data_IF_203815031469
#
_entry.id   IF_203815031469
#
_cell.length_a   1.000
_cell.length_b   1.000
_cell.length_c   1.000
_cell.angle_alpha   90.00
_cell.angle_beta   90.00
_cell.angle_gamma   90.00
#
_symmetry.space_group_name_H-M   'P 1'
#
loop_
_entity.id
_entity.type
_entity.pdbx_description
1 polymer ?
#
# COMPACT_ATOMS: atom_id res chain seq x y z
N UNK A 1 -7.20 54.37 19.66
CA UNK A 1 -6.19 52.96 20.81
C UNK A 1 -7.10 51.63 21.01
N UNK A 2 -8.35 51.91 21.24
CA UNK A 2 -9.12 50.78 21.04
C UNK A 2 -9.18 49.59 19.70
N UNK A 3 -9.01 50.38 18.71
CA UNK A 3 -8.69 49.27 17.51
C UNK A 3 -7.53 49.01 17.35
N UNK A 4 -5.98 49.39 17.64
CA UNK A 4 -4.99 48.65 17.47
C UNK A 4 -5.07 47.25 18.39
N UNK A 5 -5.22 47.32 19.96
CA UNK A 5 -5.34 46.59 21.39
C UNK A 5 -5.90 45.08 20.16
N UNK A 6 -7.36 45.21 19.67
CA UNK A 6 -8.42 44.15 19.25
C UNK A 6 -7.86 43.92 17.80
N UNK A 7 -6.87 44.27 17.35
CA UNK A 7 -6.23 43.97 16.15
C UNK A 7 -5.01 42.86 16.72
N UNK A 8 -4.32 43.00 17.83
CA UNK A 8 -3.30 42.59 18.51
C UNK A 8 -3.90 41.51 18.70
N UNK A 9 -4.95 41.35 19.99
CA UNK A 9 -5.78 40.11 20.45
C UNK A 9 -6.07 39.47 19.64
N UNK A 10 -6.93 39.61 18.54
CA UNK A 10 -7.26 39.03 17.37
C UNK A 10 -6.05 38.23 16.60
N UNK A 11 -4.60 38.41 16.48
CA UNK A 11 -3.54 38.20 16.23
C UNK A 11 -2.92 37.33 16.65
N UNK A 12 -3.00 37.19 18.75
CA UNK A 12 -2.71 36.80 19.04
C UNK A 12 -3.58 35.46 19.67
N UNK A 13 -4.64 35.40 19.26
CA UNK A 13 -5.71 34.55 19.37
C UNK A 13 -5.44 33.71 18.20
N UNK A 14 -5.27 34.25 16.99
CA UNK A 14 -5.01 33.26 15.86
C UNK A 14 -3.90 32.36 15.88
N UNK A 15 -2.43 33.46 16.25
CA UNK A 15 -1.29 32.94 16.01
C UNK A 15 -1.52 31.75 17.77
N UNK A 16 -2.40 31.82 18.63
CA UNK A 16 -2.22 30.60 19.53
C UNK A 16 -3.27 29.45 19.24
N UNK A 17 -4.57 29.96 18.61
CA UNK A 17 -5.16 28.79 17.52
C UNK A 17 -3.78 27.88 16.67
N UNK A 18 -3.45 28.80 16.01
CA UNK A 18 -2.37 27.85 14.85
C UNK A 18 -1.41 27.25 15.29
N UNK A 19 -0.64 27.81 16.73
CA UNK A 19 0.02 26.88 17.00
C UNK A 19 -0.32 25.96 18.23
N UNK A 20 -1.61 26.01 18.86
CA UNK A 20 -1.38 24.62 19.65
C UNK A 20 -2.97 23.86 18.95
N UNK A 21 -3.24 24.30 17.98
CA UNK A 21 -4.74 23.36 17.24
C UNK A 21 -3.68 22.47 16.69
N UNK A 22 -2.56 22.09 16.04
CA UNK A 22 -2.18 21.19 15.40
C UNK A 22 -1.42 19.83 16.65
N UNK A 23 -0.54 20.12 17.67
CA UNK A 23 -0.34 19.79 18.55
C UNK A 23 -1.71 18.72 19.07
N UNK A 24 -3.12 19.31 19.30
CA UNK A 24 -3.76 18.90 20.08
C UNK A 24 -4.85 17.90 18.63
N UNK A 25 -4.34 18.26 17.31
CA UNK A 25 -4.81 17.24 16.92
C UNK A 25 -4.19 15.74 17.03
N UNK A 26 -2.61 16.07 16.92
CA UNK A 26 -1.86 15.03 16.83
C UNK A 26 -2.03 13.79 18.01
N UNK A 27 -2.68 15.29 19.56
CA UNK A 27 -2.88 13.89 20.50
C UNK A 27 -4.01 13.62 20.25
N UNK A 28 -4.95 14.21 19.91
CA UNK A 28 -6.20 13.55 19.53
C UNK A 28 -5.97 11.82 18.76
N UNK A 29 -5.41 12.02 18.00
CA UNK A 29 -5.08 11.40 16.47
C UNK A 29 -3.95 10.07 17.66
N UNK A 30 -3.56 10.41 18.55
CA UNK A 30 -2.75 9.46 19.47
C UNK A 30 -3.35 8.52 20.68
N UNK A 31 -4.14 9.63 21.07
CA UNK A 31 -5.77 8.70 22.31
C UNK A 31 -6.67 7.92 21.21
N UNK A 32 -7.11 8.72 20.11
CA UNK A 32 -7.76 7.55 18.63
C UNK A 32 -6.94 5.98 18.75
N UNK A 33 -5.53 6.44 18.70
CA UNK A 33 -4.85 4.77 18.24
C UNK A 33 -4.76 4.27 19.18
N UNK A 34 -4.21 4.59 20.53
CA UNK A 34 -3.58 4.06 21.86
C UNK A 34 -4.67 4.28 22.99
N UNK A 35 -5.58 3.81 22.71
CA UNK A 35 -6.70 3.58 24.20
C UNK A 35 -6.61 1.83 24.18
N UNK A 36 -6.95 1.05 24.79
CA UNK A 36 -6.90 -0.35 25.51
C UNK A 36 -7.73 -1.09 24.43
N UNK A 37 -8.28 -0.15 23.74
CA UNK A 37 -9.77 -1.34 22.86
C UNK A 37 -9.23 -0.89 21.27
N UNK A 38 -7.67 -0.15 20.83
CA UNK A 38 -7.70 -0.26 19.38
C UNK A 38 -7.17 -1.79 18.66
N UNK A 39 -7.06 -2.42 19.18
CA UNK A 39 -6.64 -3.61 18.58
C UNK A 39 -4.73 -3.43 18.28
N UNK A 40 -4.01 -2.51 18.55
CA UNK A 40 -2.79 -2.33 18.17
C UNK A 40 -2.38 -3.15 18.79
N UNK A 41 -2.17 -3.38 20.45
CA UNK A 41 -1.40 -4.54 21.12
C UNK A 41 -1.79 -6.27 20.54
N UNK A 42 -2.80 -6.11 19.77
CA UNK A 42 -3.09 -7.44 19.02
C UNK A 42 -2.15 -7.76 18.13
N UNK A 43 -2.13 -6.53 17.10
CA UNK A 43 -1.40 -6.38 15.97
C UNK A 43 0.06 -6.59 16.32
N UNK A 44 0.36 -5.75 17.02
CA UNK A 44 2.07 -5.87 17.59
C UNK A 44 2.20 -6.94 18.31
N UNK A 45 1.44 -8.22 18.51
CA UNK A 45 1.71 -9.26 19.26
C UNK A 45 3.34 -10.08 18.44
N UNK A 46 4.03 -10.77 19.04
CA UNK A 46 5.42 -11.35 18.32
C UNK A 46 4.83 -12.44 18.33
N UNK A 47 5.59 -12.89 16.73
CA UNK A 47 5.36 -14.39 16.17
C UNK A 47 6.51 -14.51 15.57
N UNK A 48 6.54 -16.08 15.27
CA UNK A 48 7.59 -16.62 14.47
C UNK A 48 6.44 -17.66 13.54
N UNK A 49 7.51 -16.88 12.31
CA UNK A 49 6.60 -17.63 10.85
C UNK A 49 6.98 -19.41 11.40
N UNK A 50 5.79 -19.59 10.40
CA UNK A 50 5.09 -20.83 10.34
C UNK A 50 6.03 -21.80 9.02
N UNK A 51 6.37 -23.17 9.47
CA UNK A 51 6.84 -23.86 8.21
C UNK A 51 6.26 -23.80 7.25
N UNK A 52 4.84 -23.81 6.68
CA UNK A 52 4.19 -23.45 6.01
C UNK A 52 4.57 -22.00 5.52
N UNK A 53 4.28 -20.68 5.82
CA UNK A 53 4.92 -19.72 6.02
C UNK A 53 6.25 -19.25 4.95
N UNK A 54 6.86 -19.93 5.61
CA UNK A 54 8.09 -19.60 4.81
C UNK A 54 8.11 -21.04 3.31
N UNK A 55 7.16 -21.84 3.52
CA UNK A 55 7.50 -22.83 2.27
C UNK A 55 6.49 -21.97 1.21
N UNK A 56 5.79 -21.03 1.12
CA UNK A 56 4.82 -20.17 0.92
C UNK A 56 6.12 -19.19 -0.03
N UNK A 57 6.69 -18.53 1.26
CA UNK A 57 7.34 -17.30 1.26
C UNK A 57 8.88 -18.03 -0.01
N UNK A 58 9.42 -19.03 0.15
CA UNK A 58 10.51 -19.11 -0.54
C UNK A 58 10.00 -20.56 -1.87
N UNK A 59 8.59 -20.53 -2.34
CA UNK A 59 8.14 -21.13 -3.43
C UNK A 59 8.63 -22.45 -3.14
N UNK A 60 8.55 -23.52 -1.82
CA UNK A 60 9.02 -24.73 -1.50
C UNK A 60 7.84 -25.62 -1.43
N UNK A 61 8.50 -26.56 -1.35
CA UNK A 61 7.10 -27.82 -1.00
C UNK A 61 6.59 -27.41 0.10
N UNK A 62 5.25 -27.61 0.56
CA UNK A 62 4.62 -27.63 1.28
C UNK A 62 5.00 -28.69 2.47
N UNK A 63 5.17 -28.78 4.35
CA UNK A 63 5.63 -29.58 4.80
C UNK A 63 4.24 -30.81 4.74
N UNK A 64 4.70 -32.09 4.85
CA UNK A 64 3.96 -33.13 5.11
C UNK A 64 3.35 -33.82 3.27
N UNK A 65 3.47 -32.31 2.32
CA UNK A 65 3.07 -32.70 1.02
C UNK A 65 3.76 -33.69 -0.18
N UNK A 66 2.95 -34.85 -0.58
CA UNK A 66 3.78 -35.70 -1.29
C UNK A 66 3.82 -34.67 -2.82
N UNK A 67 4.74 -35.24 -3.96
CA UNK A 67 5.77 -34.43 -4.79
C UNK A 67 4.30 -34.63 -5.89
N UNK A 68 3.67 -33.51 -5.81
CA UNK A 68 2.67 -33.63 -7.02
C UNK A 68 3.28 -32.44 -7.88
N UNK A 69 3.32 -33.54 -9.22
CA UNK A 69 3.97 -33.22 -11.12
C UNK A 69 2.81 -32.85 -11.71
N UNK A 70 2.42 -31.34 -10.90
CA UNK A 70 1.41 -30.68 -11.47
C UNK A 70 2.10 -29.64 -11.69
N UNK A 71 2.60 -29.48 -13.02
CA UNK A 71 3.29 -28.26 -13.15
C UNK A 71 2.43 -26.86 -13.61
N UNK A 72 1.99 -26.01 -12.38
CA UNK A 72 1.20 -24.92 -12.94
C UNK A 72 2.17 -23.84 -12.92
N UNK A 73 2.24 -23.29 -14.21
CA UNK A 73 2.75 -22.38 -14.55
C UNK A 73 3.36 -21.10 -13.22
N UNK A 74 3.95 -20.62 -13.22
CA UNK A 74 4.02 -19.29 -12.33
C UNK A 74 3.61 -18.41 -12.44
N UNK A 75 3.37 -17.75 -11.10
CA UNK A 75 2.42 -16.19 -11.01
C UNK A 75 3.07 -15.10 -11.78
N UNK A 76 2.58 -15.02 -13.26
CA UNK A 76 3.05 -13.67 -13.93
C UNK A 76 4.36 -12.34 -13.26
N UNK A 77 5.32 -12.17 -13.50
CA UNK A 77 6.12 -11.02 -13.14
C UNK A 77 5.30 -10.14 -13.45
N UNK A 78 4.27 -9.50 -13.39
CA UNK A 78 3.44 -8.17 -14.42
C UNK A 78 3.20 -7.61 -13.37
N UNK A 79 3.36 -6.41 -12.56
CA UNK A 79 2.55 -5.32 -11.38
C UNK A 79 1.60 -4.55 -12.22
N UNK A 80 0.31 -4.73 -11.25
CA UNK A 80 -0.74 -4.04 -11.38
C UNK A 80 -0.95 -2.46 -9.94
N UNK A 81 -1.09 -1.19 -10.45
CA UNK A 81 -1.30 -0.45 -9.67
C UNK A 81 -2.85 0.30 -10.18
N UNK A 82 -3.17 0.91 -9.39
CA UNK A 82 -4.70 1.45 -9.28
C UNK A 82 -4.92 2.96 -8.99
N UNK A 83 -5.19 3.87 -9.51
CA UNK A 83 -4.67 5.28 -9.33
C UNK A 83 -6.32 6.02 -9.61
N UNK A 84 -6.98 7.20 -8.78
CA UNK A 84 -8.04 7.37 -9.45
C UNK A 84 -7.55 9.20 -8.64
N UNK A 85 -7.76 9.91 -10.16
CA UNK A 85 -7.70 10.96 -10.27
C UNK A 85 -8.99 12.14 -10.03
N UNK A 86 -8.75 12.71 -8.94
CA UNK A 86 -9.93 13.88 -8.24
C UNK A 86 -10.29 14.80 -9.32
N UNK A 87 -11.75 15.12 -10.00
CA UNK A 87 -11.82 15.82 -10.56
C UNK A 87 -13.16 16.77 -9.63
N UNK A 88 -13.00 18.26 -9.86
CA UNK A 88 -11.97 18.57 -9.93
C UNK A 88 -10.65 18.52 -9.27
N UNK A 89 -9.68 19.18 -9.88
CA UNK A 89 -8.40 18.64 -8.95
C UNK A 89 -7.95 19.57 -8.21
N UNK A 90 -7.52 19.28 -6.70
CA UNK A 90 -6.84 20.21 -5.94
C UNK A 90 -5.75 20.86 -6.29
N UNK A 91 -5.03 20.69 -7.03
CA UNK A 91 -4.13 20.84 -7.29
C UNK A 91 -3.71 20.66 -9.17
N UNK A 92 -3.14 21.84 -9.81
CA UNK A 92 -2.73 21.72 -10.99
C UNK A 92 -1.99 20.64 -11.50
N UNK A 93 -0.97 20.12 -11.09
CA UNK A 93 -0.28 18.73 -11.49
C UNK A 93 -1.22 17.62 -10.55
N UNK A 94 -2.39 17.28 -10.20
CA UNK A 94 -3.46 16.19 -10.08
C UNK A 94 -2.52 15.78 -8.73
N UNK A 95 -3.35 14.31 -7.98
CA UNK A 95 -3.19 13.53 -7.42
C UNK A 95 -1.71 12.44 -6.70
N UNK A 96 -1.52 12.27 -8.12
CA UNK A 96 -0.22 11.15 -8.41
C UNK A 96 1.18 11.94 -7.76
N UNK A 97 1.30 11.82 -6.66
CA UNK A 97 2.14 12.29 -5.81
C UNK A 97 3.42 11.78 -5.95
N UNK A 98 4.55 12.14 -5.15
CA UNK A 98 5.95 11.53 -5.22
C UNK A 98 6.02 10.30 -4.14
N UNK A 99 5.01 9.81 -3.35
CA UNK A 99 4.73 8.83 -2.67
C UNK A 99 4.52 7.41 -3.64
N UNK A 100 3.70 7.86 -4.46
CA UNK A 100 3.19 6.72 -5.51
C UNK A 100 3.76 6.66 -6.57
N UNK A 101 4.74 7.44 -7.02
CA UNK A 101 6.22 6.93 -7.83
C UNK A 101 7.18 6.44 -7.15
N UNK A 102 7.73 6.55 -5.98
CA UNK A 102 8.60 6.14 -5.11
C UNK A 102 7.55 4.70 -5.49
N UNK A 103 6.74 4.41 -4.75
CA UNK A 103 5.63 3.00 -4.80
C UNK A 103 6.00 2.01 -6.25
N UNK A 104 6.02 2.68 -7.32
CA UNK A 104 6.06 2.24 -8.76
C UNK A 104 7.57 2.37 -9.00
N UNK A 105 8.71 2.88 -8.59
CA UNK A 105 9.78 2.96 -8.99
C UNK A 105 10.35 1.58 -8.22
N UNK A 106 10.10 1.40 -6.71
CA UNK A 106 10.27 0.58 -6.35
C UNK A 106 10.12 -1.26 -6.67
N UNK A 107 8.29 -1.10 -7.26
CA UNK A 107 8.41 -1.89 -7.93
C UNK A 107 9.28 -2.38 -9.13
N UNK A 108 9.50 -1.38 -9.83
CA UNK A 108 10.46 -1.57 -11.48
C UNK A 108 11.83 -2.18 -10.92
N UNK A 109 12.54 -1.17 -10.31
CA UNK A 109 13.93 -1.47 -9.63
C UNK A 109 13.85 -3.27 -8.89
N UNK A 110 12.93 -3.44 -8.12
CA UNK A 110 12.86 -4.75 -7.30
C UNK A 110 12.35 -6.00 -7.68
N UNK A 111 11.16 -5.87 -8.71
CA UNK A 111 10.57 -6.87 -8.71
C UNK A 111 11.11 -7.27 -10.38
N UNK A 112 11.88 -6.41 -11.01
CA UNK A 112 12.28 -6.27 -12.28
C UNK A 112 10.94 -6.80 -13.29
N UNK A 113 9.62 -6.35 -13.70
CA UNK A 113 8.76 -7.01 -13.76
C UNK A 113 8.73 -7.21 -15.48
N UNK A 114 8.37 -7.94 -15.99
CA UNK A 114 7.84 -7.77 -17.80
C UNK A 114 7.37 -6.76 -18.17
N UNK A 115 5.98 -6.27 -17.27
CA UNK A 115 5.21 -5.12 -17.52
C UNK A 115 4.34 -4.75 -15.84
N UNK A 116 4.39 -3.31 -16.33
CA UNK A 116 4.02 -2.25 -15.51
C UNK A 116 2.68 -1.66 -15.82
N UNK A 117 1.63 -1.70 -14.87
CA UNK A 117 1.02 -1.04 -15.16
C UNK A 117 0.13 -0.22 -14.57
N UNK A 118 -0.26 1.00 -14.78
CA UNK A 118 -1.33 2.01 -13.70
C UNK A 118 -2.39 1.95 -14.29
N UNK A 119 -3.50 1.37 -14.04
CA UNK A 119 -4.85 1.29 -14.09
C UNK A 119 -5.21 2.87 -13.21
N UNK A 120 -5.78 3.51 -14.14
CA UNK A 120 -6.30 5.36 -14.04
C UNK A 120 -8.20 4.73 -13.86
N UNK A 121 -8.65 5.66 -13.21
CA UNK A 121 -9.59 6.20 -13.22
C UNK A 121 -10.11 7.58 -12.60
N UNK A 122 -11.35 7.86 -12.70
CA UNK A 122 -11.46 9.37 -12.40
C UNK A 122 -12.52 9.38 -11.32
N UNK A 123 -12.15 9.88 -10.06
CA UNK A 123 -12.91 10.12 -8.55
C UNK A 123 -13.43 12.17 -9.22
N UNK A 124 -14.83 11.99 -9.06
CA UNK A 124 -15.65 13.06 -9.67
C UNK A 124 -16.45 13.05 -8.18
N UNK A 125 -16.70 14.30 -7.86
CA UNK A 125 -17.59 14.72 -7.10
C UNK A 125 -19.14 14.62 -7.74
N UNK A 126 -20.48 14.30 -7.42
CA UNK A 126 -21.52 14.33 -7.72
C UNK A 126 -21.76 15.84 -8.22
N UNK A 127 -21.39 16.02 -9.62
CA UNK A 127 -21.87 17.61 -10.13
C UNK A 127 -22.78 17.84 -11.19
N UNK A 128 -23.38 18.37 -11.35
CA UNK A 128 -24.73 18.58 -12.41
C UNK A 128 -23.67 18.71 -13.69
N UNK A 129 -22.52 19.02 -13.91
CA UNK A 129 -21.92 18.75 -15.36
C UNK A 129 -21.66 17.27 -15.34
N UNK A 130 -22.08 16.58 -16.33
CA UNK A 130 -21.56 15.55 -16.64
C UNK A 130 -20.69 14.74 -16.85
N UNK A 131 -20.57 13.54 -16.00
CA UNK A 131 -18.63 13.02 -16.22
C UNK A 131 -18.00 13.04 -17.81
N UNK A 132 -18.91 13.14 -18.80
CA UNK A 132 -17.83 12.93 -20.10
C UNK A 132 -17.60 14.14 -20.04
N UNK A 133 -17.86 15.34 -19.88
CA UNK A 133 -17.22 16.60 -20.08
C UNK A 133 -15.43 16.93 -19.52
N UNK A 134 -15.40 15.91 -18.34
CA UNK A 134 -14.29 15.97 -17.50
C UNK A 134 -13.42 15.02 -17.39
N UNK A 135 -13.48 13.98 -18.42
CA UNK A 135 -12.73 13.03 -19.07
C UNK A 135 -11.38 13.45 -19.61
N UNK A 136 -11.41 13.96 -20.49
CA UNK A 136 -10.62 14.83 -21.62
C UNK A 136 -9.73 15.53 -20.68
N UNK A 137 -10.50 16.84 -19.57
CA UNK A 137 -9.05 17.57 -17.86
C UNK A 137 -8.59 16.42 -17.46
N UNK A 138 -8.72 15.31 -16.87
CA UNK A 138 -8.76 14.22 -16.29
C UNK A 138 -7.57 13.91 -17.18
N UNK A 139 -7.43 12.98 -17.93
CA UNK A 139 -6.45 12.77 -18.57
C UNK A 139 -5.23 13.79 -19.12
N UNK A 140 -5.80 14.86 -19.50
CA UNK A 140 -4.58 16.02 -19.45
C UNK A 140 -3.84 16.09 -18.40
N UNK A 141 -4.28 16.34 -17.25
CA UNK A 141 -3.93 16.08 -16.40
C UNK A 141 -3.03 14.92 -15.59
N UNK A 142 -3.09 14.30 -16.11
CA UNK A 142 -2.28 12.28 -15.63
C UNK A 142 -1.71 12.70 -16.59
N UNK A 143 -1.38 13.25 -17.67
CA UNK A 143 -0.24 13.32 -19.23
C UNK A 143 0.75 13.96 -18.76
N UNK A 144 0.28 15.42 -17.91
CA UNK A 144 1.11 16.16 -17.44
C UNK A 144 2.21 16.67 -16.29
N UNK A 145 1.33 15.49 -14.89
CA UNK A 145 1.99 14.71 -14.20
C UNK A 145 3.26 14.53 -14.42
N UNK A 146 4.11 15.14 -13.61
CA UNK A 146 5.63 15.56 -13.69
C UNK A 146 6.24 13.91 -13.19
N UNK A 147 5.46 13.37 -11.95
CA UNK A 147 6.20 11.67 -11.64
C UNK A 147 5.28 10.65 -12.75
N UNK A 148 4.46 10.97 -13.16
CA UNK A 148 3.97 9.61 -14.38
C UNK A 148 5.07 9.90 -15.35
N UNK A 149 5.27 11.64 -15.83
CA UNK A 149 6.05 11.40 -16.97
C UNK A 149 7.37 10.99 -16.72
N UNK A 150 7.82 11.12 -15.67
CA UNK A 150 9.07 9.94 -15.20
C UNK A 150 9.38 8.75 -15.55
N UNK A 151 7.92 8.33 -15.00
CA UNK A 151 7.81 6.88 -15.05
C UNK A 151 7.40 6.13 -16.51
N UNK A 152 6.68 7.12 -17.16
CA UNK A 152 6.58 7.11 -18.76
C UNK A 152 7.47 6.01 -19.47
N UNK A 153 8.84 5.93 -19.60
CA UNK A 153 9.29 4.85 -20.27
C UNK A 153 9.56 3.31 -19.87
N UNK A 154 8.69 3.14 -18.23
CA UNK A 154 8.97 2.07 -17.87
C UNK A 154 7.41 1.42 -17.48
N UNK A 155 6.39 2.14 -17.49
CA UNK A 155 4.61 1.87 -17.20
C UNK A 155 3.90 2.40 -18.47
N UNK A 156 2.45 1.33 -18.66
CA UNK A 156 1.95 1.48 -19.33
C UNK A 156 0.50 1.92 -18.67
N UNK A 157 -0.11 3.12 -19.12
CA UNK A 157 -0.97 4.01 -18.09
C UNK A 157 -2.29 2.74 -18.87
N UNK A 158 -3.09 3.04 -18.37
CA UNK A 158 -4.74 1.79 -18.89
C UNK A 158 -5.73 2.54 -18.63
N UNK A 159 -6.64 3.19 -19.09
CA UNK A 159 -8.07 3.83 -18.36
C UNK A 159 -8.63 2.62 -17.98
N UNK A 160 -9.53 2.72 -16.89
CA UNK A 160 -10.46 1.64 -16.15
C UNK A 160 -11.85 2.02 -17.08
N UNK A 161 -12.45 1.06 -18.12
CA UNK A 161 -13.19 1.43 -18.62
C UNK A 161 -14.17 0.96 -17.93
N UNK A 162 -14.71 0.03 -16.85
CA UNK A 162 -15.90 -0.58 -16.76
C UNK A 162 -16.58 0.37 -16.06
N UNK A 163 -17.92 0.43 -15.85
CA UNK A 163 -18.58 0.70 -14.64
C UNK A 163 -18.14 1.18 -13.01
N UNK A 164 -18.02 2.56 -12.88
CA UNK A 164 -17.45 2.24 -11.30
C UNK A 164 -18.58 2.91 -10.59
N UNK A 165 -18.80 2.21 -9.53
CA UNK A 165 -20.10 2.75 -8.24
C UNK A 165 -19.27 3.76 -7.65
N UNK A 166 -20.33 4.59 -7.71
CA UNK A 166 -19.87 5.98 -7.43
C UNK A 166 -20.84 6.46 -5.86
N UNK A 167 -21.62 5.63 -5.36
CA UNK A 167 -22.08 5.79 -4.16
C UNK A 167 -21.48 5.10 -3.24
N UNK A 168 -20.56 4.92 -3.40
CA UNK A 168 -19.30 4.58 -2.52
C UNK A 168 -18.61 5.74 -2.21
N UNK A 169 -18.94 5.87 -0.78
CA UNK A 169 -18.40 7.02 0.35
C UNK A 169 -16.97 6.93 -0.06
N UNK A 170 -16.47 5.54 0.02
CA UNK A 170 -14.62 5.16 0.08
C UNK A 170 -14.44 4.65 -1.14
N UNK A 171 -13.37 5.61 -1.89
CA UNK A 171 -12.95 5.04 -3.07
C UNK A 171 -11.65 3.80 -2.77
N UNK A 172 -11.60 3.46 -1.96
CA UNK A 172 -10.53 2.74 -1.20
C UNK A 172 -11.51 1.47 -1.57
N UNK A 173 -12.30 0.96 -1.63
CA UNK A 173 -13.58 -0.42 -1.62
C UNK A 173 -13.46 -0.14 -2.85
N UNK A 174 -13.59 0.62 -3.90
CA UNK A 174 -13.50 1.16 -5.51
C UNK A 174 -12.45 0.03 -5.85
N UNK A 175 -11.22 0.73 -5.80
CA UNK A 175 -9.78 0.00 -6.00
C UNK A 175 -10.05 -1.56 -5.02
N UNK A 176 -10.22 -1.55 -4.29
CA UNK A 176 -10.55 -2.88 -3.13
C UNK A 176 -11.10 -4.32 -4.87
N UNK A 177 -12.12 -3.89 -4.74
CA UNK A 177 -13.09 -4.51 -6.32
C UNK A 177 -11.93 -4.82 -7.30
N UNK A 178 -11.40 -3.25 -8.06
CA UNK A 178 -10.89 -3.41 -9.06
C UNK A 178 -9.40 -4.27 -8.85
N UNK A 179 -8.61 -4.30 -8.05
CA UNK A 179 -7.50 -4.97 -7.76
C UNK A 179 -7.60 -6.59 -8.32
N UNK A 180 -8.66 -7.11 -7.47
CA UNK A 180 -9.27 -7.92 -7.67
C UNK A 180 -9.59 -9.11 -9.15
N UNK A 181 -10.67 -7.41 -9.61
CA UNK A 181 -10.78 -7.64 -11.27
C UNK A 181 -9.52 -8.34 -12.45
N UNK A 182 -8.31 -7.20 -12.23
CA UNK A 182 -7.67 -7.27 -12.42
C UNK A 182 -6.67 -8.58 -12.52
N UNK A 183 -6.46 -8.71 -11.29
CA UNK A 183 -5.74 -10.30 -11.05
C UNK A 183 -6.57 -11.24 -11.42
N UNK A 184 -7.55 -11.62 -11.26
CA UNK A 184 -8.61 -12.64 -12.15
C UNK A 184 -8.43 -12.41 -13.68
N UNK A 185 -8.31 -11.65 -14.31
CA UNK A 185 -8.72 -11.38 -15.54
C UNK A 185 -7.22 -11.54 -16.24
N UNK A 186 -6.11 -11.17 -15.43
CA UNK A 186 -4.66 -11.17 -16.18
C UNK A 186 -3.87 -11.76 -15.21
N UNK A 187 -3.79 -11.79 -14.03
CA UNK A 187 -2.97 -12.55 -12.48
C UNK A 187 -1.83 -11.30 -12.83
N UNK A 188 -0.83 -11.75 -12.16
CA UNK A 188 0.25 -10.97 -11.61
C UNK A 188 0.30 -10.87 -10.12
N UNK A 189 0.61 -9.23 -10.09
CA UNK A 189 0.72 -8.90 -8.92
C UNK A 189 0.07 -7.36 -8.55
N UNK A 190 -0.55 -7.53 -7.61
CA UNK A 190 -0.80 -5.75 -7.33
C UNK A 190 -0.54 -5.19 -6.45
N UNK A 191 -0.33 -4.00 -6.41
CA UNK A 191 0.37 -3.24 -5.01
C UNK A 191 -0.13 -1.99 -5.05
N UNK A 192 -0.67 -1.78 -3.51
CA UNK A 192 -0.93 -0.49 -3.26
C UNK A 192 0.03 0.78 -3.88
N UNK A 193 -0.08 1.74 -4.03
CA UNK A 193 0.65 3.48 -4.27
C UNK A 193 1.36 3.56 -3.34
N UNK A 194 1.10 3.02 -2.00
CA UNK A 194 2.10 3.41 -0.60
C UNK A 194 2.79 1.97 0.10
N UNK A 195 2.56 1.17 -1.02
CA UNK A 195 3.26 -0.38 -0.62
C UNK A 195 4.75 -0.03 -1.72
N UNK A 196 5.88 -0.56 -1.15
CA UNK A 196 7.60 -0.45 -1.79
C UNK A 196 7.87 -1.83 -1.79
N UNK A 197 8.17 -2.31 -3.28
CA UNK A 197 8.95 -3.47 -2.59
C UNK A 197 10.35 -3.25 -2.94
N UNK A 198 10.54 -4.33 -2.15
CA UNK A 198 12.14 -3.87 -1.18
C UNK A 198 13.06 -5.03 -1.79
N UNK A 199 12.57 -6.24 -2.40
CA UNK A 199 13.31 -7.27 -3.10
C UNK A 199 12.47 -7.79 -3.80
N UNK A 200 13.03 -8.91 -4.75
CA UNK A 200 12.28 -9.72 -5.90
C UNK A 200 11.31 -10.55 -4.78
N UNK A 201 9.95 -10.52 -5.96
CA UNK A 201 9.21 -11.42 -5.33
C UNK A 201 9.53 -13.21 -6.13
N UNK A 202 10.38 -13.20 -6.86
CA UNK A 202 10.32 -14.72 -7.60
C UNK A 202 10.39 -15.78 -7.31
N UNK A 203 10.85 -16.20 -5.76
CA UNK A 203 10.33 -17.22 -5.37
C UNK A 203 8.95 -17.40 -4.69
N UNK A 204 8.57 -16.24 -4.16
CA UNK A 204 7.21 -16.70 -3.65
C UNK A 204 6.50 -16.36 -4.71
N UNK A 205 6.61 -16.15 -6.14
CA UNK A 205 5.31 -16.29 -7.34
C UNK A 205 5.28 -17.36 -8.07
N UNK A 206 6.13 -18.63 -7.50
CA UNK A 206 6.20 -19.55 -7.86
C UNK A 206 5.69 -20.73 -6.72
N UNK A 207 4.38 -20.65 -6.23
CA UNK A 207 3.84 -21.45 -4.97
C UNK A 207 3.58 -22.77 -5.34
N UNK A 208 3.65 -23.81 -4.41
CA UNK A 208 3.36 -24.99 -4.75
C UNK A 208 1.95 -25.18 -5.06
N UNK A 209 1.65 -26.32 -5.58
CA UNK A 209 0.41 -26.76 -5.52
C UNK A 209 -0.44 -27.02 -4.76
N UNK A 210 -1.46 -26.85 -4.73
CA UNK A 210 -2.53 -26.22 -5.51
C UNK A 210 -2.83 -24.87 -5.71
N UNK A 211 -1.63 -24.04 -4.27
CA UNK A 211 -2.02 -22.28 -4.12
C UNK A 211 -2.20 -21.97 -5.79
N UNK A 212 -3.35 -21.01 -6.03
CA UNK A 212 -3.19 -20.06 -7.01
C UNK A 212 -2.83 -18.40 -6.50
N UNK A 213 -3.04 -18.34 -5.32
CA UNK A 213 -2.64 -16.62 -4.73
C UNK A 213 -2.00 -16.84 -3.73
N UNK A 214 -1.68 -15.34 -3.26
CA UNK A 214 -0.62 -15.32 -1.84
C UNK A 214 -0.88 -13.95 -1.88
N UNK A 215 -1.23 -13.89 -0.55
CA UNK A 215 -1.21 -12.89 0.75
C UNK A 215 -0.52 -12.77 1.97
N UNK A 216 0.06 -11.58 2.43
CA UNK A 216 0.35 -11.73 3.85
C UNK A 216 -0.49 -11.21 4.72
N UNK A 217 0.04 -11.88 6.37
CA UNK A 217 -0.50 -11.25 7.20
C UNK A 217 -0.22 -10.05 7.80
N UNK A 218 -1.43 -9.02 8.08
CA UNK A 218 -1.18 -8.14 8.39
C UNK A 218 -0.47 -7.75 9.97
N UNK A 219 -0.87 -8.14 10.79
CA UNK A 219 0.00 -8.37 11.93
C UNK A 219 0.24 -9.56 12.30
N UNK A 220 1.02 -9.60 14.23
CA UNK A 220 1.55 -11.11 14.45
C UNK A 220 0.62 -12.01 14.93
N UNK A 221 -0.59 -11.45 15.43
CA UNK A 221 -2.04 -11.97 15.60
C UNK A 221 -2.62 -13.08 14.28
N UNK A 222 -2.12 -12.68 13.18
CA UNK A 222 -2.34 -13.40 11.77
C UNK A 222 -4.22 -12.82 12.02
N UNK A 223 -4.91 -12.26 12.43
CA UNK A 223 -6.40 -11.61 12.05
C UNK A 223 -6.93 -11.34 10.56
N UNK A 224 -5.71 -10.82 9.83
CA UNK A 224 -6.56 -10.59 8.69
C UNK A 224 -5.31 -10.62 7.56
N UNK A 225 -5.58 -11.02 6.07
CA UNK A 225 -4.62 -11.21 5.10
C UNK A 225 -4.69 -10.03 4.40
N UNK A 226 -3.78 -9.11 4.19
CA UNK A 226 -4.08 -7.49 3.89
C UNK A 226 -4.06 -7.31 2.64
N UNK A 227 -5.00 -6.57 1.56
CA UNK A 227 -5.06 -6.29 0.15
C UNK A 227 -3.89 -5.31 -0.21
N UNK A 228 -2.91 -5.14 0.18
CA UNK A 228 -2.41 -3.95 -0.23
C UNK A 228 -0.86 -4.63 -1.15
N UNK A 229 -0.71 -5.41 -0.93
CA UNK A 229 0.03 -6.49 -1.84
C UNK A 229 -0.79 -7.56 -1.98
N UNK A 230 -1.18 -8.35 -3.34
CA UNK A 230 -1.65 -9.49 -3.46
C UNK A 230 -1.10 -10.10 -4.65
N UNK A 231 -0.06 -11.29 -5.24
CA UNK A 231 -0.08 -12.33 -6.41
C UNK A 231 -1.28 -13.19 -6.49
N UNK A 232 -1.48 -13.12 -7.89
CA UNK A 232 -2.19 -14.46 -8.22
C UNK A 232 -2.00 -15.23 -9.90
N UNK A 233 -2.52 -16.02 -10.01
CA UNK A 233 -2.38 -16.64 -11.14
C UNK A 233 -4.20 -15.92 -11.93
N UNK A 234 -4.04 -15.72 -13.14
CA UNK A 234 -5.14 -15.50 -14.13
C UNK A 234 -6.31 -16.73 -13.76
N UNK A 235 -7.46 -16.33 -13.81
CA UNK A 235 -8.34 -17.10 -13.46
C UNK A 235 -8.32 -17.75 -11.63
N UNK A 236 -6.96 -17.12 -10.57
CA UNK A 236 -7.52 -17.67 -9.69
C UNK A 236 -8.85 -18.09 -9.04
N UNK A 237 -8.79 -19.38 -8.74
CA UNK A 237 -10.07 -19.73 -7.44
C UNK A 237 -10.48 -18.61 -6.58
N UNK A 238 -9.02 -18.52 -5.08
CA UNK A 238 -9.67 -17.85 -4.36
C UNK A 238 -9.79 -16.22 -4.79
N UNK A 239 -9.14 -15.69 -6.05
CA UNK A 239 -9.31 -14.36 -6.36
C UNK A 239 -11.11 -14.50 -6.64
N UNK A 240 -11.29 -14.90 -7.63
CA UNK A 240 -12.66 -15.45 -8.56
C UNK A 240 -13.86 -15.48 -6.78
N UNK A 241 -13.67 -16.15 -5.84
CA UNK A 241 -14.38 -16.48 -4.77
C UNK A 241 -14.47 -15.63 -3.87
N UNK A 242 -13.01 -14.39 -3.52
CA UNK A 242 -13.57 -13.26 -2.80
C UNK A 242 -14.02 -12.06 -3.59
N UNK A 243 -13.62 -11.97 -5.08
CA UNK A 243 -14.19 -10.85 -6.12
C UNK A 243 -15.60 -10.65 -5.86
N UNK A 244 -16.42 -12.60 -5.89
CA UNK A 244 -17.77 -12.42 -5.62
C UNK A 244 -18.52 -11.96 -4.62
N UNK A 245 -17.64 -11.95 -3.17
CA UNK A 245 -18.12 -11.62 -2.04
C UNK A 245 -18.88 -10.22 -2.32
N UNK A 246 -18.23 -9.45 -3.13
CA UNK A 246 -18.11 -7.86 -3.04
C UNK A 246 -19.84 -7.43 -3.62
N UNK A 247 -20.71 -8.95 -4.28
CA UNK A 247 -21.87 -8.51 -5.24
C UNK A 247 -22.86 -8.09 -3.98
N UNK A 248 -22.62 -8.56 -3.03
CA UNK A 248 -23.78 -8.55 -2.05
C UNK A 248 -23.06 -8.04 -0.32
N UNK A 249 -22.26 -7.03 -0.75
CA UNK A 249 -21.90 -6.12 0.60
C UNK A 249 -22.40 -4.72 0.45
N UNK A 250 -22.68 -4.97 1.84
CA UNK A 250 -22.46 -3.00 1.97
C UNK A 250 -21.07 -2.39 2.24
N UNK A 251 -20.62 -2.27 1.22
CA UNK A 251 -19.27 -1.50 1.35
C UNK A 251 -19.00 -0.02 2.48
N UNK A 252 -20.26 0.47 1.88
CA UNK A 252 -20.87 1.89 2.91
C UNK A 252 -20.80 1.36 4.39
N UNK A 253 -20.74 0.45 4.57
CA UNK A 253 -21.36 0.45 6.27
C UNK A 253 -20.23 -0.08 6.62
N UNK A 254 -19.13 -1.32 5.93
CA UNK A 254 -18.10 -2.07 6.15
C UNK A 254 -16.52 -1.58 5.45
N UNK A 255 -16.06 -0.80 6.42
CA UNK A 255 -14.40 -0.27 6.36
C UNK A 255 -13.06 -1.10 5.58
N UNK A 256 -12.69 -2.30 6.66
CA UNK A 256 -11.75 -2.85 6.40
C UNK A 256 -12.10 -4.66 6.52
N UNK A 257 -13.51 -4.93 6.60
CA UNK A 257 -13.80 -6.25 6.62
C UNK A 257 -13.42 -6.75 5.41
N UNK A 258 -14.00 -6.71 4.68
CA UNK A 258 -13.79 -6.84 3.08
C UNK A 258 -12.04 -7.09 2.76
N UNK A 259 -11.47 -5.83 3.10
CA UNK A 259 -10.09 -6.05 2.55
C UNK A 259 -9.02 -6.83 3.65
N UNK A 260 -9.02 -7.41 4.36
CA UNK A 260 -8.53 -7.30 5.45
C UNK A 260 -9.12 -9.04 6.22
N UNK A 261 -9.87 -8.87 6.88
CA UNK A 261 -10.60 -9.80 7.64
C UNK A 261 -11.12 -11.18 7.05
N UNK A 262 -11.90 -10.59 5.81
CA UNK A 262 -12.73 -11.57 5.10
C UNK A 262 -12.02 -12.37 4.05
N UNK A 263 -10.47 -11.95 3.46
CA UNK A 263 -9.84 -12.92 2.68
C UNK A 263 -8.97 -13.64 3.34
N UNK A 264 -8.91 -13.83 5.25
CA UNK A 264 -8.14 -14.45 5.98
C UNK A 264 -9.53 -15.50 6.57
N UNK A 265 -10.84 -15.07 6.39
CA UNK A 265 -11.84 -15.86 6.33
C UNK A 265 -11.66 -16.94 5.14
N UNK A 266 -12.13 -16.41 4.35
CA UNK A 266 -11.79 -17.73 2.87
C UNK A 266 -10.44 -18.68 3.27
N UNK A 267 -9.56 -18.35 3.34
CA UNK A 267 -7.99 -18.61 3.59
C UNK A 267 -8.21 -19.52 4.75
N UNK A 268 -9.29 -19.34 5.64
CA UNK A 268 -9.08 -20.54 6.36
C UNK A 268 -9.99 -22.15 5.77
N UNK A 269 -11.23 -20.95 5.61
CA UNK A 269 -12.22 -22.26 4.47
C UNK A 269 -11.90 -23.22 2.96
N UNK A 270 -10.64 -21.97 2.49
CA UNK A 270 -9.95 -22.70 1.42
C UNK A 270 -8.62 -22.63 1.55
N UNK A 271 -8.23 -23.66 2.25
CA UNK A 271 -6.47 -23.27 3.01
C UNK A 271 -5.79 -23.84 1.44
N UNK A 272 -6.12 -24.74 0.75
CA UNK A 272 -5.32 -25.16 -0.70
C UNK A 272 -5.26 -23.86 -1.55
N UNK A 273 -6.48 -23.22 -1.70
CA UNK A 273 -6.30 -22.27 -2.78
C UNK A 273 -5.27 -20.84 -2.46
N UNK A 274 -5.05 -20.73 -1.13
CA UNK A 274 -4.02 -19.59 -1.04
C UNK A 274 -2.47 -19.67 -0.50
N UNK A 275 -1.27 -19.26 -0.90
CA UNK A 275 -0.02 -19.24 0.19
C UNK A 275 -0.34 -17.92 1.01
N UNK A 276 -0.44 -18.27 2.48
CA UNK A 276 -0.41 -17.22 3.17
C UNK A 276 1.33 -17.03 3.54
N UNK A 277 1.77 -15.70 3.53
CA UNK A 277 3.03 -15.09 4.16
C UNK A 277 2.62 -15.20 5.44
N UNK A 278 4.31 -14.76 6.03
CA UNK A 278 4.38 -14.11 7.65
C UNK A 278 4.23 -13.00 7.30
N UNK A 279 4.14 -12.34 8.70
CA UNK A 279 3.83 -10.53 8.89
C UNK A 279 4.83 -9.85 8.62
N UNK A 280 6.11 -10.45 8.39
CA UNK A 280 7.32 -9.98 7.97
C UNK A 280 7.22 -9.83 6.65
N UNK A 281 6.65 -10.42 5.91
CA UNK A 281 6.87 -10.43 4.13
C UNK A 281 6.45 -9.08 3.81
N UNK A 282 5.57 -8.73 4.02
CA UNK A 282 4.93 -7.49 3.20
C UNK A 282 4.49 -6.28 4.46
N UNK A 283 4.20 -6.52 5.38
CA UNK A 283 3.28 -5.73 6.42
C UNK A 283 3.93 -5.08 7.54
N UNK A 284 4.84 -6.13 8.00
CA UNK A 284 6.02 -5.52 8.76
C UNK A 284 6.72 -4.57 8.72
N UNK A 285 7.03 -3.45 9.64
CA UNK A 285 5.77 -3.01 10.64
C UNK A 285 4.91 -2.86 10.54
N UNK A 286 3.81 -2.78 10.92
CA UNK A 286 2.46 -2.61 11.12
C UNK A 286 2.09 -0.58 10.54
N UNK A 287 0.51 -0.96 10.79
CA UNK A 287 -0.09 0.46 11.17
C UNK A 287 -0.17 0.89 11.77
N UNK A 288 0.11 0.57 13.17
CA UNK A 288 0.48 0.69 14.43
C UNK A 288 0.75 2.43 14.70
N UNK A 289 0.65 3.11 15.80
CA UNK A 289 1.35 3.58 16.07
C UNK A 289 2.75 3.72 16.18
N UNK A 290 2.98 2.96 16.89
CA UNK A 290 4.92 2.76 17.39
C UNK A 290 5.64 2.63 16.45
N UNK A 291 5.11 1.51 15.38
CA UNK A 291 5.21 1.17 13.74
C UNK A 291 5.89 2.29 12.94
N UNK A 292 4.56 2.96 13.02
CA UNK A 292 4.72 4.08 12.18
C UNK A 292 5.73 5.12 12.66
N UNK A 293 5.14 5.38 13.77
CA UNK A 293 6.83 6.06 14.22
C UNK A 293 7.97 5.86 14.85
N UNK A 294 8.17 4.36 14.88
CA UNK A 294 9.84 3.40 14.71
C UNK A 294 10.17 3.78 13.04
N UNK A 295 9.57 3.68 12.21
CA UNK A 295 9.96 3.60 10.80
C UNK A 295 10.55 5.24 10.66
N UNK A 296 9.96 6.23 11.24
CA UNK A 296 9.97 7.40 10.80
C UNK A 296 10.40 8.67 11.41
N UNK A 297 10.78 7.95 12.87
CA UNK A 297 11.78 8.94 14.35
C UNK A 297 13.30 8.92 13.23
N UNK A 298 13.65 9.98 13.63
CA UNK A 298 15.19 10.51 12.89
C UNK A 298 16.18 9.51 13.85
N UNK A 299 17.21 9.00 12.85
CA UNK A 299 18.21 8.32 13.65
C UNK A 299 19.53 8.83 14.46
N UNK A 300 20.24 8.27 15.40
CA UNK A 300 21.42 8.69 15.60
C UNK A 300 22.20 8.55 14.37
N UNK A 301 23.34 8.94 14.22
CA UNK A 301 24.76 8.85 13.78
C UNK A 301 25.18 7.18 13.33
N UNK A 302 25.04 6.74 14.49
CA UNK A 302 25.27 5.00 14.79
C UNK A 302 24.23 4.28 13.90
N UNK A 303 23.17 4.72 14.78
CA UNK A 303 22.13 3.54 14.01
C UNK A 303 21.28 3.90 12.38
N UNK A 304 22.22 5.11 12.34
CA UNK A 304 21.56 5.07 10.43
C UNK A 304 22.64 4.82 9.64
N UNK A 305 24.07 3.97 10.35
CA UNK A 305 24.78 3.58 9.79
C UNK A 305 24.54 2.24 9.87
N UNK A 306 24.39 1.57 11.11
CA UNK A 306 23.81 0.08 11.33
C UNK A 306 22.57 -0.16 10.20
N UNK A 307 21.59 0.76 10.08
CA UNK A 307 20.46 0.16 9.32
C UNK A 307 20.98 0.37 7.57
N UNK A 308 21.97 1.45 7.29
CA UNK A 308 22.45 1.41 5.66
C UNK A 308 23.18 0.16 5.88
N UNK A 309 23.67 -0.38 6.58
CA UNK A 309 24.84 -1.82 6.10
C UNK A 309 23.62 -2.91 6.46
N UNK A 310 22.74 -3.10 7.30
CA UNK A 310 22.03 -4.02 7.25
C UNK A 310 20.91 -3.82 6.34
N UNK A 311 20.26 -2.98 5.43
CA UNK A 311 19.66 -2.91 4.19
C UNK A 311 20.66 -3.42 2.19
N UNK A 312 21.99 -3.25 3.24
CA UNK A 312 22.70 -3.31 1.94
C UNK A 312 22.97 -5.37 2.21
N UNK A 313 22.94 -5.81 3.50
CA UNK A 313 23.25 -7.16 3.92
C UNK A 313 22.13 -7.81 3.16
N UNK A 314 21.05 -7.41 3.16
CA UNK A 314 19.65 -7.95 3.35
C UNK A 314 19.18 -7.94 1.56
N UNK A 315 19.69 -6.67 1.03
CA UNK A 315 19.41 -6.83 -0.39
C UNK A 315 18.49 -5.95 -0.52
N UNK A 316 18.17 -4.87 0.31
CA UNK A 316 17.53 -3.96 0.43
C UNK A 316 16.28 -3.88 1.57
N UNK A 317 16.50 -4.76 2.12
CA UNK A 317 14.99 -4.84 3.36
C UNK A 317 15.70 -4.59 4.87
N UNK A 318 14.49 -4.24 5.44
CA UNK A 318 15.33 -4.23 7.08
C UNK A 318 15.19 -5.62 7.77
N UNK A 319 14.10 -6.73 7.14
CA UNK A 319 14.55 -7.36 7.92
C UNK A 319 14.67 -9.17 6.88
N UNK A 320 14.97 -10.39 7.24
CA UNK A 320 15.58 -11.33 6.21
C UNK A 320 14.47 -11.65 5.45
N UNK A 321 13.01 -12.19 5.88
CA UNK A 321 11.62 -12.31 5.30
C UNK A 321 10.94 -10.95 4.34
N UNK A 322 11.36 -9.60 4.30
CA UNK A 322 10.94 -8.44 3.95
C UNK A 322 11.24 -8.65 2.46
N UNK A 323 9.91 -8.79 1.97
CA UNK A 323 10.03 -8.68 0.32
C UNK A 323 8.97 -7.24 0.62
N UNK A 324 8.44 -6.46 0.61
CA UNK A 324 7.69 -5.51 0.87
C UNK A 324 7.89 -4.73 1.93
N UNK A 325 7.48 -3.34 2.02
CA UNK A 325 7.47 -2.42 2.96
C UNK A 325 5.63 -1.40 2.72
N UNK A 326 4.97 -2.09 3.49
CA UNK A 326 3.53 -0.61 3.49
C UNK A 326 3.65 0.34 4.44
N UNK A 327 3.77 1.59 3.83
CA UNK A 327 3.54 3.07 4.55
C UNK A 327 2.69 3.12 5.18
N UNK A 328 1.03 2.71 4.91
CA UNK A 328 0.00 3.13 6.39
C UNK A 328 -0.61 4.47 5.63
N UNK A 329 -0.53 4.89 4.50
CA UNK A 329 -0.71 6.16 4.39
C UNK A 329 -1.67 6.91 5.00
N UNK A 330 -3.10 6.29 5.37
CA UNK A 330 -4.02 6.89 5.99
C UNK A 330 -3.47 6.96 7.58
N UNK A 331 -2.83 5.78 8.42
CA UNK A 331 -1.96 6.40 9.75
C UNK A 331 -0.89 7.49 9.57
N UNK A 332 -0.42 7.36 8.36
CA UNK A 332 0.94 7.94 8.60
C UNK A 332 1.17 9.11 7.82
N UNK A 333 0.72 9.44 6.53
CA UNK A 333 0.42 10.72 5.98
C UNK A 333 0.62 12.14 6.59
N UNK A 334 0.08 12.31 7.79
CA UNK A 334 -0.46 13.51 8.59
C UNK A 334 0.93 13.85 9.22
N UNK A 335 1.51 12.79 9.53
CA UNK A 335 2.63 13.08 11.09
C UNK A 335 3.85 13.19 10.21
N UNK A 336 4.05 12.02 8.99
CA UNK A 336 5.13 11.88 7.93
C UNK A 336 5.56 11.70 6.81
N UNK A 337 4.17 11.53 6.22
CA UNK A 337 4.75 11.28 4.58
C UNK A 337 4.50 12.36 3.93
N UNK A 338 3.49 13.53 4.53
CA UNK A 338 3.00 14.36 3.38
C UNK A 338 4.10 15.72 3.17
N UNK A 339 5.12 15.21 3.94
CA UNK A 339 6.42 16.27 3.89
C UNK A 339 7.72 16.06 2.63
N UNK A 340 7.66 14.99 2.15
CA UNK A 340 8.56 13.89 1.50
C UNK A 340 8.64 14.70 0.35
N UNK A 341 10.30 15.04 0.44
CA UNK A 341 10.47 15.16 -1.21
C UNK A 341 11.65 14.44 -1.50
N UNK A 342 12.46 14.36 -2.79
CA UNK A 342 13.76 13.81 -2.70
C UNK A 342 14.67 14.22 -1.50
N UNK A 343 14.55 15.56 -1.88
CA UNK A 343 15.91 16.06 -0.64
C UNK A 343 15.66 15.63 0.59
N UNK A 344 14.28 15.53 1.28
CA UNK A 344 13.93 15.17 2.22
C UNK A 344 14.78 13.66 2.72
N UNK A 345 14.25 13.14 1.72
CA UNK A 345 14.96 11.50 1.87
C UNK A 345 16.32 11.38 1.81
N UNK A 346 16.37 12.08 1.01
CA UNK A 346 18.42 12.19 0.82
C UNK A 346 18.95 12.61 2.52
N UNK A 347 19.13 13.99 2.91
CA UNK A 347 18.99 14.18 3.94
C UNK A 347 19.14 13.97 5.02
N UNK A 348 17.69 13.45 5.49
CA UNK A 348 17.16 13.00 6.80
C UNK A 348 17.56 11.35 7.20
N UNK A 349 18.20 10.77 8.29
CA UNK A 349 18.44 9.53 8.06
C UNK A 349 16.99 9.34 8.95
N UNK A 350 16.22 8.38 8.61
CA UNK A 350 15.18 7.67 9.16
C UNK A 350 14.87 6.34 8.41
N UNK A 351 14.33 5.24 9.32
CA UNK A 351 14.36 3.93 8.30
C UNK A 351 13.89 3.90 7.26
N UNK A 352 12.32 4.54 7.17
CA UNK A 352 11.80 4.65 6.09
C UNK A 352 13.07 5.80 4.91
N UNK A 353 13.38 6.26 5.03
CA UNK A 353 14.38 7.45 4.28
C UNK A 353 15.37 6.53 3.44
N UNK A 354 16.21 6.01 4.27
CA UNK A 354 17.00 4.86 4.29
C UNK A 354 16.47 4.03 3.42
N UNK A 355 15.59 2.97 3.75
CA UNK A 355 14.57 2.43 2.12
C UNK A 355 14.41 2.79 1.16
N UNK A 356 14.01 4.64 1.01
CA UNK A 356 13.63 4.68 -0.15
C UNK A 356 14.82 5.18 -0.82
N UNK A 357 16.04 5.73 -0.35
CA UNK A 357 17.25 6.44 -1.07
C UNK A 357 17.43 5.66 -2.59
N UNK A 358 17.58 4.34 -2.59
CA UNK A 358 17.70 3.83 -3.88
C UNK A 358 16.74 3.28 -4.78
N UNK A 359 15.69 4.16 -4.82
CA UNK A 359 14.64 4.09 -5.27
C UNK A 359 14.50 5.81 -6.26
N UNK A 360 15.06 6.65 -5.59
CA UNK A 360 15.52 7.78 -6.32
C UNK A 360 16.08 7.75 -7.39
N UNK A 361 15.88 9.01 -9.00
CA UNK A 361 16.88 9.15 -9.59
C UNK A 361 17.79 10.11 -9.21
N UNK A 362 18.78 10.30 -10.06
CA UNK A 362 19.59 11.49 -9.94
C UNK A 362 19.25 12.70 -10.22
N UNK A 363 18.94 13.62 -10.07
CA UNK A 363 18.27 14.66 -10.78
C UNK A 363 18.92 15.73 -11.79
#
# INVERSE_FOLDING_TARGET
>A
MVSLFRICLLIALAFSIYHAFPPLILFGDWLSQNHPFSGQRAVEQDFTPTPKELACLHGLPLPGSLPTTTDHAPIPNVVNFVFFQKLPSSKPEGDFGFLAYLAVRSAIVSLKPDHVYIHYGFASSPSRFGRASQAPLGESIIKRNPWIRRLRPHVELKPYTKPLDHSLKHREHLADRIRLELLLEHGGIYMDLDAFALRPFAEALSPSSPHDAILGYEGGNRAGLCNAVIAARPNSSFIDRWLHTYDKADLNAEWNYHSVILPRQLAHHHPDEICELPPDAFFWPTWTWGDVRWMHEPLSATDAEFWKNRIQELGGSLFPNQLAYHAWSQMSRNRYLRRLTPDVIRAEDTRFNLLMRRFLEDD
#
